data_IF_935068419672
#
_entry.id   IF_935068419672
#
_cell.length_a   1.000
_cell.length_b   1.000
_cell.length_c   1.000
_cell.angle_alpha   90.00
_cell.angle_beta   90.00
_cell.angle_gamma   90.00
#
_symmetry.space_group_name_H-M   'P 1'
#
loop_
_entity.id
_entity.type
_entity.pdbx_description
1 polymer ?
#
# COMPACT_ATOMS: atom_id res chain seq x y z
N UNK A 1 17.81 16.06 3.17
CA UNK A 1 16.42 17.24 3.39
C UNK A 1 16.44 17.71 4.71
N UNK A 2 16.52 16.67 5.50
CA UNK A 2 15.77 17.51 6.92
C UNK A 2 17.17 17.91 8.02
N UNK A 3 18.40 17.76 7.55
CA UNK A 3 19.40 18.26 7.96
C UNK A 3 19.67 20.14 7.18
N UNK A 4 19.15 20.03 6.32
CA UNK A 4 19.00 21.22 5.46
C UNK A 4 17.95 22.46 6.03
N UNK A 5 18.13 23.72 7.02
CA UNK A 5 17.00 23.73 7.37
C UNK A 5 15.62 24.96 6.29
N UNK A 6 16.46 24.95 5.39
CA UNK A 6 15.72 25.61 4.28
C UNK A 6 14.96 24.66 3.88
N UNK A 7 15.57 23.94 3.64
CA UNK A 7 14.39 22.22 2.77
C UNK A 7 13.65 21.30 3.73
N UNK A 8 14.05 21.75 5.17
CA UNK A 8 13.08 21.09 6.49
C UNK A 8 11.92 21.67 6.13
N UNK A 9 12.01 23.21 6.10
CA UNK A 9 11.11 23.86 6.35
C UNK A 9 9.43 24.06 5.39
N UNK A 10 10.03 23.46 4.05
CA UNK A 10 9.02 22.86 3.40
C UNK A 10 8.45 21.82 3.28
N UNK A 11 8.77 20.62 4.05
CA UNK A 11 8.58 19.24 4.52
C UNK A 11 8.00 18.96 5.65
N UNK A 12 6.42 18.61 5.38
CA UNK A 12 5.90 18.18 6.20
C UNK A 12 5.76 16.32 6.68
N UNK A 13 6.13 15.91 6.01
CA UNK A 13 6.46 14.34 6.35
C UNK A 13 7.07 13.63 5.48
N UNK A 14 7.27 12.36 5.24
CA UNK A 14 7.48 11.31 4.49
C UNK A 14 7.09 10.06 3.72
N UNK A 15 7.27 9.94 2.55
CA UNK A 15 6.16 9.17 2.25
C UNK A 15 6.93 7.68 1.58
N UNK A 16 6.09 6.36 2.14
CA UNK A 16 6.67 5.19 1.73
C UNK A 16 6.11 4.26 1.31
N UNK A 17 6.87 3.77 0.14
CA UNK A 17 6.05 2.48 -0.62
C UNK A 17 6.21 0.89 0.24
N UNK A 18 4.86 0.02 -0.03
CA UNK A 18 5.47 -1.05 0.91
C UNK A 18 6.30 -1.78 0.04
N UNK A 19 6.41 -1.91 -0.97
CA UNK A 19 7.21 -2.90 -2.29
C UNK A 19 8.79 -3.90 -1.58
N UNK A 20 9.10 -3.03 -0.64
CA UNK A 20 10.42 -3.35 -0.30
C UNK A 20 10.42 -4.01 1.39
N UNK A 21 9.44 -3.82 2.18
CA UNK A 21 8.90 -4.21 3.21
C UNK A 21 9.71 -5.71 3.40
N UNK A 22 10.06 -6.97 2.37
CA UNK A 22 9.99 -7.88 2.80
C UNK A 22 11.61 -8.00 3.21
N UNK A 23 12.60 -6.89 2.34
CA UNK A 23 14.00 -6.55 2.35
C UNK A 23 14.23 -6.06 3.54
N UNK A 24 13.56 -4.74 3.65
CA UNK A 24 14.00 -3.89 5.06
C UNK A 24 12.88 -4.28 6.22
N UNK A 25 13.42 -3.75 7.21
CA UNK A 25 13.03 -4.09 8.31
C UNK A 25 11.23 -2.87 8.86
N UNK A 26 10.53 -3.28 9.24
CA UNK A 26 9.67 -2.09 9.60
C UNK A 26 10.89 -1.34 10.46
N UNK A 27 11.30 -1.42 11.81
CA UNK A 27 12.30 -0.67 12.56
C UNK A 27 13.01 0.42 11.85
N UNK A 28 13.18 0.44 10.63
CA UNK A 28 13.65 1.33 10.01
C UNK A 28 12.92 3.28 9.79
N UNK A 29 11.50 2.70 9.83
CA UNK A 29 10.53 3.94 10.43
C UNK A 29 10.58 4.11 11.97
N UNK A 30 11.06 3.69 12.89
CA UNK A 30 10.92 3.72 14.06
C UNK A 30 12.11 4.56 13.94
N UNK A 31 13.16 4.18 13.63
CA UNK A 31 15.22 4.82 13.12
C UNK A 31 14.76 6.05 12.85
N UNK A 32 13.61 6.38 11.49
CA UNK A 32 13.43 7.50 10.99
C UNK A 32 12.74 8.50 11.90
N UNK A 33 11.69 8.47 12.58
CA UNK A 33 10.73 8.72 13.52
C UNK A 33 11.80 9.59 14.32
N UNK A 34 12.47 8.70 15.07
CA UNK A 34 13.54 8.92 16.55
C UNK A 34 14.11 9.92 15.92
N UNK A 35 14.70 9.85 14.75
CA UNK A 35 15.86 11.22 14.15
C UNK A 35 14.82 12.49 13.72
N UNK A 36 13.80 12.65 13.38
CA UNK A 36 12.96 13.32 13.01
C UNK A 36 11.09 13.43 13.68
N UNK A 37 11.35 13.38 14.81
CA UNK A 37 10.09 12.97 15.46
C UNK A 37 9.16 13.94 15.26
N UNK A 38 9.23 15.65 14.66
CA UNK A 38 8.20 16.68 14.34
C UNK A 38 7.40 16.11 12.59
N UNK A 39 8.37 15.25 11.54
CA UNK A 39 8.13 14.75 10.65
C UNK A 39 7.09 13.36 10.68
N UNK A 40 5.64 13.00 10.08
CA UNK A 40 4.66 12.39 10.09
C UNK A 40 5.52 11.52 8.97
N UNK A 41 5.06 10.17 9.07
CA UNK A 41 5.04 9.19 7.84
C UNK A 41 3.84 8.81 7.56
N UNK A 42 4.00 8.79 6.10
CA UNK A 42 2.77 7.93 5.19
C UNK A 42 2.97 7.01 4.67
N UNK A 43 2.15 6.08 4.40
CA UNK A 43 2.47 4.58 3.23
C UNK A 43 1.68 5.36 2.76
N UNK A 44 1.87 6.10 1.26
CA UNK A 44 1.27 6.57 0.08
C UNK A 44 1.06 5.72 -0.67
N UNK A 45 1.36 3.80 -0.85
CA UNK A 45 1.47 3.66 -2.08
C UNK A 45 1.93 2.25 -1.20
N UNK A 46 0.51 0.98 -1.66
CA UNK A 46 0.92 -0.76 -1.11
C UNK A 46 -0.19 -1.09 -2.71
N UNK A 47 0.45 -2.40 -3.30
CA UNK A 47 -0.30 -3.09 -3.70
C UNK A 47 0.21 -4.71 -4.10
N UNK A 48 -1.19 -5.71 -4.03
CA UNK A 48 -0.63 -6.52 -4.63
C UNK A 48 -0.70 -7.08 -6.07
N UNK A 49 -0.17 -8.59 -6.23
CA UNK A 49 0.17 -8.27 -7.72
C UNK A 49 1.65 -8.17 -8.22
N UNK A 50 2.54 -7.39 -7.50
CA UNK A 50 3.70 -7.19 -7.98
C UNK A 50 4.95 -8.54 -8.19
N UNK A 51 4.89 -8.71 -6.90
CA UNK A 51 5.67 -10.02 -6.17
C UNK A 51 5.20 -11.63 -7.04
N UNK A 52 4.10 -11.59 -6.15
CA UNK A 52 3.12 -13.24 -6.02
C UNK A 52 2.02 -12.98 -7.23
N UNK A 53 2.49 -13.56 -8.46
CA UNK A 53 1.12 -13.98 -9.50
C UNK A 53 0.78 -12.91 -9.77
N UNK A 54 0.81 -12.58 -11.08
CA UNK A 54 0.51 -11.29 -11.62
C UNK A 54 -1.07 -11.50 -12.60
N UNK A 55 -2.06 -11.24 -11.61
CA UNK A 55 -3.19 -10.96 -12.04
C UNK A 55 -3.96 -10.78 -10.75
N UNK A 56 -5.58 -10.54 -10.82
CA UNK A 56 -6.18 -10.44 -9.66
C UNK A 56 -6.49 -11.80 -9.47
N UNK A 57 -6.69 -12.20 -8.04
CA UNK A 57 -7.07 -13.56 -7.47
C UNK A 57 -8.42 -13.60 -6.94
N UNK A 58 -9.50 -13.39 -8.01
CA UNK A 58 -10.86 -13.50 -6.65
C UNK A 58 -11.05 -14.18 -5.69
N UNK A 59 -10.77 -13.78 -4.34
CA UNK A 59 -11.32 -14.08 -3.07
C UNK A 59 -10.37 -15.00 -2.62
N UNK A 60 -9.13 -14.13 -3.16
CA UNK A 60 -7.77 -14.78 -2.54
C UNK A 60 -7.60 -14.38 -1.01
N UNK A 61 -7.89 -14.94 0.20
CA UNK A 61 -7.26 -14.32 1.21
C UNK A 61 -6.40 -13.73 1.80
N UNK A 62 -5.34 -14.89 1.28
CA UNK A 62 -3.81 -14.91 1.70
C UNK A 62 -3.62 -13.09 1.15
N UNK A 63 -3.57 -12.18 0.62
CA UNK A 63 -3.53 -11.16 -0.37
C UNK A 63 -3.95 -10.01 0.78
N UNK A 64 -5.61 -10.47 1.58
CA UNK A 64 -5.67 -9.52 2.62
C UNK A 64 -5.00 -9.72 4.19
N UNK A 65 -4.27 -10.78 4.00
CA UNK A 65 -3.63 -11.29 5.29
C UNK A 65 -2.18 -10.35 5.14
N UNK A 66 -1.86 -10.40 3.88
CA UNK A 66 -0.50 -9.10 3.54
C UNK A 66 -0.95 -7.31 4.10
N UNK A 67 -1.92 -7.35 3.30
CA UNK A 67 -2.68 -5.99 3.79
C UNK A 67 -2.48 -5.70 5.03
N UNK A 68 -3.51 -6.52 6.07
CA UNK A 68 -3.53 -6.21 7.68
C UNK A 68 -2.26 -6.43 8.11
N UNK A 69 -1.27 -7.36 7.61
CA UNK A 69 0.14 -7.26 8.42
C UNK A 69 0.91 -6.36 8.47
N UNK A 70 0.61 -5.73 6.50
CA UNK A 70 1.28 -4.38 6.54
C UNK A 70 1.45 -3.37 7.47
N UNK A 71 -0.24 -2.93 7.24
CA UNK A 71 -1.29 -1.82 8.03
C UNK A 71 -0.95 -1.48 9.74
N UNK A 72 -0.85 -3.20 10.34
CA UNK A 72 -0.64 -3.51 11.62
C UNK A 72 0.74 -3.03 11.82
N UNK A 73 1.68 -3.59 11.19
CA UNK A 73 3.01 -3.26 11.66
C UNK A 73 3.93 -2.12 11.25
N UNK A 74 3.28 -1.67 10.51
CA UNK A 74 3.83 0.31 10.28
C UNK A 74 3.10 1.07 10.77
N UNK A 75 1.72 1.24 11.45
CA UNK A 75 1.04 1.95 12.54
C UNK A 75 1.94 1.30 13.79
N UNK A 76 2.15 0.51 14.10
CA UNK A 76 2.95 -0.24 15.02
C UNK A 76 4.50 0.57 15.14
N UNK A 77 4.57 1.69 13.64
CA UNK A 77 6.09 1.80 13.81
C UNK A 77 5.87 3.37 13.52
N UNK A 78 4.87 4.44 13.97
CA UNK A 78 4.72 5.50 13.52
C UNK A 78 4.46 5.90 12.35
N UNK A 79 3.94 4.84 11.87
CA UNK A 79 3.14 5.49 10.59
C UNK A 79 1.89 6.20 10.69
N UNK A 80 1.33 7.55 10.36
CA UNK A 80 0.08 8.23 10.72
C UNK A 80 -0.76 7.53 9.53
N UNK A 81 -0.50 6.93 8.70
CA UNK A 81 -1.81 6.55 7.18
C UNK A 81 -1.35 5.10 6.49
N UNK A 82 -1.96 4.68 5.87
CA UNK A 82 -2.06 4.00 4.63
C UNK A 82 -2.82 4.10 3.26
N UNK A 83 -2.16 3.90 2.60
CA UNK A 83 -3.15 4.14 0.95
C UNK A 83 -2.56 3.26 -0.27
N UNK A 84 -3.86 2.84 -0.37
CA UNK A 84 -3.95 1.56 -1.22
C UNK A 84 -3.37 2.29 -2.93
N UNK A 85 -3.29 1.45 -3.68
CA UNK A 85 -2.62 2.29 -5.07
C UNK A 85 -4.27 2.31 -5.66
N UNK A 86 -4.53 1.04 -6.55
CA UNK A 86 -5.50 0.94 -7.54
C UNK A 86 -7.12 0.97 -6.95
N UNK A 87 -8.31 1.76 -6.63
CA UNK A 87 -9.34 1.48 -6.28
C UNK A 87 -10.06 -0.08 -6.52
N UNK A 88 -9.67 0.16 -8.18
CA UNK A 88 -10.82 -0.60 -8.58
C UNK A 88 -9.87 -0.93 -10.16
N UNK A 89 -10.08 -2.16 -10.37
CA UNK A 89 -9.13 -2.89 -11.18
C UNK A 89 -10.37 -3.37 -12.17
N UNK A 90 -9.67 -3.87 -13.67
CA UNK A 90 -10.44 -5.04 -14.26
C UNK A 90 -10.09 -6.40 -14.11
N UNK A 91 -10.79 -7.37 -14.88
CA UNK A 91 -10.48 -8.80 -14.85
C UNK A 91 -9.18 -9.24 -14.61
N UNK A 92 -8.38 -8.36 -15.95
CA UNK A 92 -7.06 -8.25 -16.59
C UNK A 92 -6.01 -7.95 -15.45
N UNK A 93 -6.73 -7.02 -14.45
CA UNK A 93 -5.93 -6.19 -13.10
C UNK A 93 -4.95 -4.54 -14.05
N UNK A 94 -6.26 -4.54 -15.10
CA UNK A 94 -5.80 -2.85 -15.76
C UNK A 94 -6.81 -2.04 -16.16
N UNK A 95 -7.18 -0.71 -16.99
CA UNK A 95 -6.34 -1.21 -17.99
C UNK A 95 -4.55 -0.26 -17.34
N UNK A 96 -3.95 -0.60 -18.34
CA UNK A 96 -2.16 -0.17 -18.13
C UNK A 96 -2.32 0.07 -19.38
N UNK A 97 -1.23 1.43 -20.03
CA UNK A 97 -1.11 1.22 -21.22
C UNK A 97 0.81 0.48 -21.06
N UNK A 98 1.71 0.46 -20.27
CA UNK A 98 2.99 -0.18 -19.80
C UNK A 98 1.77 -1.76 -19.23
N UNK A 99 2.47 -3.02 -20.09
CA UNK A 99 1.25 -4.25 -19.03
C UNK A 99 1.72 -4.64 -17.91
N UNK A 100 1.77 -3.54 -16.74
CA UNK A 100 1.67 -4.07 -15.30
C UNK A 100 0.79 -4.20 -14.75
N UNK A 101 0.21 -5.07 -15.28
CA UNK A 101 -0.82 -6.21 -14.05
C UNK A 101 -1.19 -6.25 -12.57
N UNK A 102 -1.66 -5.79 -11.86
CA UNK A 102 -1.78 -5.80 -10.59
C UNK A 102 -2.88 -6.05 -10.34
N UNK A 103 -3.31 -6.59 -8.64
CA UNK A 103 -4.22 -6.53 -7.72
C UNK A 103 -5.14 -5.64 -7.45
N UNK A 104 -6.06 -5.59 -6.91
CA UNK A 104 -6.85 -4.33 -6.30
C UNK A 104 -7.92 -4.99 -5.74
N UNK A 105 -8.64 -3.53 -4.33
CA UNK A 105 -9.43 -4.68 -3.35
C UNK A 105 -10.87 -4.85 -4.33
N UNK A 106 -11.07 -3.68 -5.16
CA UNK A 106 -12.01 -3.86 -6.10
C UNK A 106 -12.22 -4.40 -7.53
N UNK A 107 -12.62 -5.96 -7.97
CA UNK A 107 -12.54 -6.18 -9.50
C UNK A 107 -13.93 -5.91 -9.97
N UNK A 108 -13.46 -5.19 -11.80
CA UNK A 108 -15.12 -4.80 -11.89
C UNK A 108 -15.18 -5.89 -13.43
N UNK A 109 -15.48 -6.40 -13.38
CA UNK A 109 -16.43 -7.56 -14.49
C UNK A 109 -17.19 -6.39 -15.39
N UNK A 110 -16.88 -6.33 -16.66
CA UNK A 110 -17.25 -5.44 -17.75
C UNK A 110 -18.65 -6.46 -18.52
N UNK A 111 -18.62 -7.74 -18.57
CA UNK A 111 -19.44 -8.20 -19.46
C UNK A 111 -20.34 -8.69 -18.30
N UNK A 112 -20.14 -9.30 -17.23
CA UNK A 112 -21.25 -9.66 -15.94
C UNK A 112 -21.93 -8.14 -15.76
N UNK A 113 -21.46 -7.21 -15.74
CA UNK A 113 -21.77 -5.71 -15.32
C UNK A 113 -21.78 -5.92 -13.70
N UNK A 114 -20.73 -6.62 -13.18
CA UNK A 114 -20.82 -6.41 -11.77
C UNK A 114 -19.23 -6.23 -11.13
N UNK A 115 -18.80 -5.79 -9.77
CA UNK A 115 -17.59 -5.85 -9.27
C UNK A 115 -17.65 -6.82 -8.03
N UNK A 116 -16.75 -7.22 -7.99
CA UNK A 116 -15.93 -7.86 -6.80
C UNK A 116 -15.07 -7.14 -6.03
N UNK A 117 -15.81 -7.09 -4.76
CA UNK A 117 -15.09 -6.74 -3.60
C UNK A 117 -14.64 -8.06 -2.90
N UNK A 118 -12.99 -7.76 -2.71
CA UNK A 118 -12.18 -8.87 -2.73
C UNK A 118 -11.62 -8.67 -1.14
N UNK A 119 -10.84 -9.77 -0.74
CA UNK A 119 -10.58 -10.00 1.06
C UNK A 119 -10.07 -8.80 1.10
N UNK A 120 -9.23 -8.12 0.77
CA UNK A 120 -8.42 -7.19 0.73
C UNK A 120 -9.40 -5.85 1.17
N UNK A 121 -10.30 -5.80 0.57
CA UNK A 121 -11.42 -4.52 0.62
C UNK A 121 -11.46 -4.19 2.20
N UNK A 122 -12.06 -6.03 2.10
CA UNK A 122 -13.07 -5.82 4.01
C UNK A 122 -11.88 -5.80 4.56
N UNK A 123 -10.83 -6.44 4.09
CA UNK A 123 -9.15 -6.22 5.30
C UNK A 123 -8.99 -4.67 6.01
N UNK A 124 -9.25 -3.51 4.95
CA UNK A 124 -8.63 -2.31 4.60
C UNK A 124 -9.94 -1.68 5.56
N UNK A 125 -11.17 -1.92 5.72
CA UNK A 125 -12.26 -1.63 6.29
C UNK A 125 -12.17 -1.89 7.73
N UNK A 126 -11.31 -2.87 8.19
CA UNK A 126 -11.38 -3.05 9.28
C UNK A 126 -10.24 -2.16 10.47
N UNK A 127 -9.95 -1.32 9.65
CA UNK A 127 -9.11 -0.25 10.31
C UNK A 127 -9.54 1.31 9.99
#
# INVERSE_FOLDING_TARGET
IFEDPVASSYVGGIGVHWYADGVFPASALTTTHERHPDKFILYTEACNGFLQGKYPRLGYFYRAELYANSIITVLNNWVAGWTDWNMVLDMQGGPSWVPNYLDAPIIVDKDAQEFYKQPMYYAMAHF
#
